data_IF_244600525589
#
_entry.id   IF_244600525589
#
_cell.length_a   1.000
_cell.length_b   1.000
_cell.length_c   1.000
_cell.angle_alpha   90.00
_cell.angle_beta   90.00
_cell.angle_gamma   90.00
#
_symmetry.space_group_name_H-M   'P 1'
#
loop_
_entity.id
_entity.type
_entity.pdbx_description
1 polymer ?
#
# COMPACT_ATOMS: atom_id res chain seq x y z
N UNK A 1 26.39 -37.27 -0.95
CA UNK A 1 25.69 -36.31 -0.68
C UNK A 1 24.40 -37.13 -1.15
N UNK A 2 22.90 -36.97 -0.78
CA UNK A 2 21.77 -37.37 -0.06
C UNK A 2 20.77 -36.82 -0.89
N UNK A 3 20.45 -37.71 -2.12
CA UNK A 3 19.31 -37.01 -2.87
C UNK A 3 18.13 -36.56 -2.23
N UNK A 4 17.55 -36.35 -1.25
CA UNK A 4 16.80 -35.41 -0.14
C UNK A 4 16.98 -34.36 -0.12
N UNK A 5 18.07 -33.79 -0.24
CA UNK A 5 18.33 -32.67 0.23
C UNK A 5 18.14 -31.49 -1.69
N UNK A 6 18.75 -32.28 -2.55
CA UNK A 6 18.41 -31.39 -3.56
C UNK A 6 17.24 -30.81 -4.30
N UNK A 7 16.04 -31.77 -3.47
CA UNK A 7 15.04 -31.32 -3.71
C UNK A 7 14.57 -29.86 -2.99
N UNK A 8 14.88 -30.00 -1.67
CA UNK A 8 14.69 -28.81 -1.16
C UNK A 8 15.17 -27.64 -1.55
N UNK A 9 15.96 -27.32 -1.71
CA UNK A 9 16.96 -26.11 -2.61
C UNK A 9 16.30 -26.19 -3.50
N UNK A 10 16.17 -27.18 -4.52
CA UNK A 10 15.10 -27.01 -5.78
C UNK A 10 13.77 -25.97 -5.83
N UNK A 11 12.79 -26.34 -4.49
CA UNK A 11 11.78 -26.39 -4.37
C UNK A 11 11.73 -24.49 -3.68
N UNK A 12 12.71 -24.36 -2.85
CA UNK A 12 12.81 -23.02 -2.43
C UNK A 12 13.56 -21.59 -3.32
N UNK A 13 13.86 -22.53 -4.58
CA UNK A 13 14.18 -21.42 -5.58
C UNK A 13 13.26 -21.00 -6.75
N UNK A 14 11.98 -22.21 -6.43
CA UNK A 14 10.85 -21.41 -7.36
C UNK A 14 9.91 -20.73 -6.57
N UNK A 15 9.87 -21.34 -5.02
CA UNK A 15 9.28 -19.77 -4.68
C UNK A 15 9.77 -18.68 -4.64
N UNK A 16 10.91 -18.08 -4.79
CA UNK A 16 11.47 -16.82 -4.44
C UNK A 16 11.61 -16.29 -5.92
N UNK A 17 11.14 -17.36 -6.94
CA UNK A 17 11.20 -16.42 -8.57
C UNK A 17 9.79 -16.83 -8.59
N UNK A 18 8.95 -17.04 -8.15
CA UNK A 18 7.20 -16.47 -8.18
C UNK A 18 6.47 -15.19 -7.44
N UNK A 19 7.78 -14.60 -6.59
CA UNK A 19 7.57 -13.75 -5.47
C UNK A 19 8.21 -12.76 -6.08
N UNK A 20 9.51 -12.73 -7.41
CA UNK A 20 9.54 -11.50 -7.91
C UNK A 20 9.06 -11.27 -9.49
N UNK A 21 7.84 -11.69 -9.54
CA UNK A 21 7.44 -11.90 -10.80
C UNK A 21 6.17 -11.33 -10.40
N UNK A 22 5.64 -11.12 -9.31
CA UNK A 22 4.81 -10.23 -8.79
C UNK A 22 5.20 -8.50 -8.72
N UNK A 23 6.48 -8.46 -8.54
CA UNK A 23 7.26 -7.13 -8.21
C UNK A 23 7.47 -6.44 -9.85
N UNK A 24 6.86 -6.75 -11.14
CA UNK A 24 7.16 -6.29 -12.67
C UNK A 24 6.09 -5.87 -13.26
N UNK A 25 4.80 -6.15 -12.85
CA UNK A 25 3.43 -5.41 -13.62
C UNK A 25 2.77 -4.84 -12.44
N UNK A 26 3.33 -3.54 -11.99
CA UNK A 26 2.56 -2.55 -11.86
C UNK A 26 2.24 -1.45 -12.77
N UNK A 27 1.28 -2.13 -13.72
CA UNK A 27 0.85 -0.90 -14.73
C UNK A 27 0.54 0.67 -14.38
N UNK A 28 1.27 1.20 -14.61
CA UNK A 28 1.63 2.49 -13.99
C UNK A 28 0.73 3.99 -14.50
N UNK A 29 -0.44 3.45 -14.59
CA UNK A 29 -1.88 3.83 -14.85
C UNK A 29 -3.22 3.71 -13.79
N UNK A 30 -2.85 2.47 -13.93
CA UNK A 30 -4.11 2.02 -12.51
C UNK A 30 -3.60 2.44 -11.38
N UNK A 31 -4.28 3.15 -10.25
CA UNK A 31 -4.29 3.21 -8.87
C UNK A 31 -3.74 2.02 -8.36
N UNK A 32 -2.96 1.20 -8.14
CA UNK A 32 -2.54 -0.24 -7.75
C UNK A 32 -3.13 -0.15 -6.63
N UNK A 33 -4.13 -0.74 -6.36
CA UNK A 33 -5.05 -1.37 -4.77
C UNK A 33 -3.65 -1.17 -4.11
N UNK A 34 -2.53 -1.88 -4.27
CA UNK A 34 -1.23 -2.04 -3.05
C UNK A 34 -0.93 -0.73 -2.43
N UNK A 35 -0.78 0.21 -3.95
CA UNK A 35 -0.24 1.74 -3.66
C UNK A 35 -0.86 2.47 -2.38
N UNK A 36 -3.03 2.02 -2.59
CA UNK A 36 -3.29 2.91 -1.56
C UNK A 36 -3.51 2.17 -0.48
N UNK A 37 -3.17 1.12 -0.35
CA UNK A 37 -3.38 -0.04 0.84
C UNK A 37 -2.12 0.49 1.84
N UNK A 38 -0.67 0.12 0.82
CA UNK A 38 0.43 1.19 1.19
C UNK A 38 0.22 2.28 2.12
N UNK A 39 -0.35 3.16 1.30
CA UNK A 39 -0.91 4.43 2.46
C UNK A 39 -1.71 4.38 3.19
N UNK A 40 -2.59 3.71 3.51
CA UNK A 40 -3.63 3.27 4.14
C UNK A 40 -2.96 3.17 5.36
N UNK A 41 -1.55 1.77 5.55
CA UNK A 41 -0.84 1.23 6.06
C UNK A 41 -0.33 2.29 6.87
N UNK A 42 0.46 3.23 6.05
CA UNK A 42 1.20 4.34 6.81
C UNK A 42 0.03 5.14 7.30
N UNK A 43 -1.00 5.46 7.25
CA UNK A 43 -1.47 6.47 7.90
C UNK A 43 -2.18 5.56 9.60
N UNK A 44 -2.35 4.62 9.29
CA UNK A 44 -2.65 3.16 10.36
C UNK A 44 -1.41 3.12 11.50
N UNK A 45 -0.81 2.82 10.84
CA UNK A 45 0.77 3.08 11.59
C UNK A 45 1.21 4.44 12.74
N UNK A 46 0.77 5.43 11.11
CA UNK A 46 1.16 6.96 12.40
C UNK A 46 0.14 7.26 13.14
N UNK A 47 -1.04 6.28 12.99
CA UNK A 47 -1.89 6.61 14.13
C UNK A 47 -1.84 5.88 15.45
N UNK A 48 -1.53 4.47 14.97
CA UNK A 48 -1.13 3.47 16.26
C UNK A 48 0.36 4.25 16.94
N UNK A 49 1.69 4.87 16.54
CA UNK A 49 3.01 4.97 16.77
C UNK A 49 3.17 6.84 17.02
N UNK A 50 2.48 7.62 16.38
CA UNK A 50 2.92 9.11 16.90
C UNK A 50 2.05 9.21 17.81
N UNK A 51 0.69 9.12 16.82
CA UNK A 51 -0.79 10.07 17.32
C UNK A 51 -1.90 10.13 16.12
N UNK A 52 -3.15 9.72 17.13
CA UNK A 52 -3.91 10.02 15.81
C UNK A 52 -4.62 11.36 15.14
N UNK A 53 -4.14 12.22 15.93
CA UNK A 53 -4.35 13.37 15.52
C UNK A 53 -3.31 13.84 14.34
N UNK A 54 -2.33 13.17 13.64
CA UNK A 54 -1.37 13.52 13.10
C UNK A 54 -1.81 12.62 11.92
N UNK A 55 -2.24 11.73 12.13
CA UNK A 55 -3.00 10.76 11.27
C UNK A 55 -3.98 11.44 10.90
N UNK A 56 -5.14 12.09 11.69
CA UNK A 56 -6.11 12.79 11.00
C UNK A 56 -5.76 14.15 10.59
N UNK A 57 -4.58 14.28 10.68
CA UNK A 57 -4.31 15.98 9.82
C UNK A 57 -4.25 15.14 8.51
N UNK A 58 -3.29 13.95 8.09
CA UNK A 58 -2.94 13.58 6.96
C UNK A 58 -4.15 13.14 6.30
N UNK A 59 -5.15 12.40 6.68
CA UNK A 59 -6.62 12.32 6.11
C UNK A 59 -6.96 13.79 5.59
N UNK A 60 -6.94 14.71 6.84
CA UNK A 60 -7.49 15.70 6.14
C UNK A 60 -7.18 16.64 4.67
N UNK A 61 -5.92 16.21 4.66
CA UNK A 61 -5.53 17.05 3.72
C UNK A 61 -5.51 16.42 2.41
N UNK A 62 -6.09 15.21 2.37
CA UNK A 62 -6.35 13.79 1.05
C UNK A 62 -7.39 14.26 1.06
N UNK A 63 -8.52 14.84 2.35
CA UNK A 63 -9.99 15.82 1.83
C UNK A 63 -9.79 16.61 0.90
N UNK A 64 -9.06 17.53 1.73
CA UNK A 64 -8.74 18.73 1.02
C UNK A 64 -9.01 18.37 -0.69
N UNK A 65 -7.45 17.86 -0.90
CA UNK A 65 -7.10 17.21 -2.04
C UNK A 65 -8.23 16.92 -3.00
N UNK A 66 -9.32 16.24 -2.40
CA UNK A 66 -10.13 15.79 -3.40
C UNK A 66 -11.32 16.75 -3.30
N UNK A 67 -11.62 17.93 -2.74
CA UNK A 67 -11.97 18.76 -2.85
C UNK A 67 -11.99 19.40 -3.90
N UNK A 68 -10.67 19.94 -4.69
CA UNK A 68 -10.53 20.81 -5.14
C UNK A 68 -10.88 20.12 -6.44
N UNK A 69 -11.10 21.13 -7.47
CA UNK A 69 -12.02 20.93 -8.75
C UNK A 69 -10.38 20.81 -9.84
N UNK A 70 -10.67 20.03 -10.79
CA UNK A 70 -10.25 19.35 -11.96
C UNK A 70 -9.31 17.70 -11.75
N UNK A 71 -8.55 17.59 -12.70
CA UNK A 71 -7.87 15.99 -12.63
C UNK A 71 -6.62 15.83 -11.63
N UNK A 72 -7.04 15.05 -11.27
CA UNK A 72 -6.10 14.51 -10.04
C UNK A 72 -4.93 13.83 -10.60
N UNK A 73 -3.51 14.20 -10.40
CA UNK A 73 -2.42 13.08 -10.70
C UNK A 73 -2.27 12.03 -9.88
N UNK A 74 -1.40 10.82 -10.53
CA UNK A 74 -1.56 9.87 -9.71
C UNK A 74 -1.17 9.46 -8.42
N UNK A 75 -0.52 10.58 -7.68
CA UNK A 75 0.00 10.47 -6.69
C UNK A 75 -1.12 10.85 -5.65
N UNK A 76 -1.74 11.92 -5.72
CA UNK A 76 -2.91 12.49 -5.45
C UNK A 76 -4.19 11.66 -5.34
N UNK A 77 -4.93 10.71 -6.26
CA UNK A 77 -5.99 9.66 -6.52
C UNK A 77 -5.43 8.78 -5.13
N UNK A 78 -4.04 8.38 -5.48
CA UNK A 78 -3.82 7.19 -4.11
C UNK A 78 -3.83 7.51 -2.92
N UNK A 79 -3.17 8.98 -2.47
CA UNK A 79 -3.88 9.02 -1.31
C UNK A 79 -4.89 9.43 -0.91
N UNK A 80 -5.46 9.90 -1.60
CA UNK A 80 -7.44 10.16 -1.38
C UNK A 80 -7.58 8.45 -1.43
N UNK A 81 -7.62 7.51 -1.84
CA UNK A 81 -8.16 6.31 -2.02
C UNK A 81 -7.38 5.72 -0.70
N UNK A 82 -6.25 5.70 -0.56
CA UNK A 82 -5.65 5.48 1.00
C UNK A 82 -6.02 5.98 2.03
N UNK A 83 -6.02 6.87 2.34
CA UNK A 83 -7.16 8.01 3.35
C UNK A 83 -8.70 7.12 3.40
N UNK A 84 -9.57 6.87 2.62
CA UNK A 84 -10.49 6.33 2.63
C UNK A 84 -10.61 4.70 3.10
N UNK A 85 -9.60 4.32 2.95
CA UNK A 85 -8.81 3.18 3.47
C UNK A 85 -8.69 3.02 4.81
N UNK A 86 -7.65 3.37 5.27
CA UNK A 86 -7.35 3.87 6.38
C UNK A 86 -8.88 4.20 7.22
N UNK A 87 -9.74 5.03 7.20
CA UNK A 87 -10.91 5.69 7.57
C UNK A 87 -11.63 4.18 7.91
N UNK A 88 -11.71 3.48 6.26
CA UNK A 88 -12.59 1.90 6.89
C UNK A 88 -11.77 1.34 7.81
N UNK A 89 -10.86 1.40 8.11
CA UNK A 89 -9.94 0.24 9.02
C UNK A 89 -10.04 1.39 10.61
N UNK A 90 -10.69 2.47 11.06
CA UNK A 90 -11.16 3.02 11.92
C UNK A 90 -9.68 3.76 12.88
N UNK A 91 -8.55 3.36 11.40
CA UNK A 91 -7.34 4.34 12.04
C UNK A 91 -7.50 5.86 11.93
N UNK A 92 -8.13 6.53 11.64
CA UNK A 92 -8.60 7.92 11.18
C UNK A 92 -10.24 8.21 11.03
N UNK A 93 -10.67 8.99 11.51
CA UNK A 93 -12.22 9.49 12.04
C UNK A 93 -12.98 9.84 10.33
#
# INVERSE_FOLDING_TARGET
MNPKQALVLLASWSLLLSGLAACSTADQNDISAADAQAHADSICLTSQQLDRDSAQLMADMADAMAAEPGVKDQPTRTAIAGTAIARSRGCVD
#
